data_IF_130730045966
#
_entry.id   IF_130730045966
#
_cell.length_a   1.000
_cell.length_b   1.000
_cell.length_c   1.000
_cell.angle_alpha   90.00
_cell.angle_beta   90.00
_cell.angle_gamma   90.00
#
_symmetry.space_group_name_H-M   'P 1'
#
loop_
_entity.id
_entity.type
_entity.pdbx_description
1 polymer ?
#
# COMPACT_ATOMS: atom_id res chain seq x y z
N UNK A 1 -11.85 9.62 -8.73
CA UNK A 1 -10.75 10.85 -8.66
C UNK A 1 -9.27 10.12 -8.48
N UNK A 2 -8.18 9.86 -9.07
CA UNK A 2 -7.16 9.08 -9.03
C UNK A 2 -5.61 9.89 -8.39
N UNK A 3 -6.11 11.24 -8.23
CA UNK A 3 -4.76 12.33 -8.61
C UNK A 3 -4.41 12.79 -7.28
N UNK A 4 -3.60 12.26 -6.60
CA UNK A 4 -2.47 12.41 -5.74
C UNK A 4 -2.67 13.70 -4.80
N UNK A 5 -4.03 13.79 -4.22
CA UNK A 5 -4.54 14.65 -3.47
C UNK A 5 -4.45 14.35 -2.01
N UNK A 6 -4.77 14.45 -0.60
CA UNK A 6 -4.27 14.01 0.49
C UNK A 6 -5.83 13.42 0.88
N UNK A 7 -5.39 12.08 1.15
CA UNK A 7 -6.64 11.19 1.50
C UNK A 7 -6.22 9.92 0.34
N UNK A 8 -6.48 10.40 -1.15
CA UNK A 8 -6.60 9.29 -2.43
C UNK A 8 -6.15 8.03 -1.82
N UNK A 9 -5.30 7.82 -0.85
CA UNK A 9 -4.05 6.66 -0.78
C UNK A 9 -3.89 5.94 0.58
N UNK A 10 -4.85 5.16 1.33
CA UNK A 10 -4.50 5.15 2.50
C UNK A 10 -4.63 3.64 3.16
N UNK A 11 -3.72 2.66 2.98
CA UNK A 11 -2.87 3.16 2.36
C UNK A 11 -3.18 2.28 0.71
N UNK A 12 -2.48 2.44 -0.29
CA UNK A 12 -2.66 1.59 -1.68
C UNK A 12 -1.99 1.32 -2.15
N UNK A 13 -2.10 -0.43 -2.78
CA UNK A 13 -0.77 -0.88 -3.08
C UNK A 13 -1.48 -1.85 -4.59
N UNK A 14 -0.59 -1.54 -5.78
CA UNK A 14 -0.48 -1.86 -6.90
C UNK A 14 0.52 -2.82 -7.13
N UNK A 15 0.72 -3.39 -8.17
CA UNK A 15 1.70 -4.26 -8.91
C UNK A 15 2.30 -3.22 -9.87
N UNK A 16 4.19 -3.23 -10.64
CA UNK A 16 4.56 -3.08 -11.23
C UNK A 16 4.21 -3.84 -12.22
N UNK A 17 4.19 -2.99 -13.62
CA UNK A 17 3.82 -3.79 -14.37
C UNK A 17 4.29 -4.97 -15.24
N UNK A 18 3.91 -5.90 -15.62
CA UNK A 18 5.22 -7.17 -15.74
C UNK A 18 5.58 -8.10 -14.63
N UNK A 19 5.17 -7.70 -13.63
CA UNK A 19 5.80 -8.03 -12.26
C UNK A 19 5.13 -8.26 -11.11
N UNK A 20 5.51 -9.17 -10.49
CA UNK A 20 4.95 -8.94 -8.95
C UNK A 20 5.35 -8.45 -7.75
N UNK A 21 6.23 -7.30 -7.98
CA UNK A 21 6.69 -6.67 -7.26
C UNK A 21 5.66 -5.42 -6.82
N UNK A 22 5.45 -4.89 -5.56
CA UNK A 22 3.92 -4.02 -4.95
C UNK A 22 5.00 -2.90 -5.09
N UNK A 23 3.87 -1.83 -5.71
CA UNK A 23 4.10 -0.42 -5.39
C UNK A 23 3.01 0.49 -4.34
N UNK A 24 3.72 0.84 -3.64
CA UNK A 24 2.77 1.16 -2.02
C UNK A 24 3.05 2.50 -2.02
N UNK A 25 1.76 2.90 -1.37
CA UNK A 25 1.61 4.54 -1.27
C UNK A 25 0.76 4.66 -0.10
N UNK A 26 1.15 5.96 0.76
CA UNK A 26 0.24 6.36 1.49
C UNK A 26 0.08 8.00 1.30
N UNK A 27 -0.77 8.82 1.67
CA UNK A 27 -1.00 9.66 2.14
C UNK A 27 0.22 10.56 3.34
N UNK A 28 0.33 11.47 3.38
CA UNK A 28 0.91 12.39 3.97
C UNK A 28 0.53 13.63 3.98
N UNK A 29 0.83 14.85 5.28
CA UNK A 29 0.78 16.10 4.75
C UNK A 29 1.82 15.99 3.72
N UNK A 30 1.29 17.34 2.93
CA UNK A 30 2.11 17.89 1.75
C UNK A 30 1.87 16.84 0.38
N UNK A 31 1.86 15.65 0.50
CA UNK A 31 1.75 14.54 -0.65
C UNK A 31 1.77 13.09 -0.45
N UNK A 32 -0.03 13.37 -1.07
CA UNK A 32 -0.58 11.63 -1.64
C UNK A 32 0.21 11.21 -2.26
N UNK A 33 1.59 11.01 -2.29
CA UNK A 33 2.16 9.56 -2.93
C UNK A 33 3.13 9.06 -2.82
N UNK A 34 3.84 9.26 -1.28
CA UNK A 34 4.73 9.15 -0.61
C UNK A 34 4.40 7.28 -0.42
N UNK A 35 5.79 6.82 -0.88
CA UNK A 35 5.42 5.22 -0.23
C UNK A 35 6.93 3.97 -0.13
N UNK A 36 6.83 3.51 -0.32
CA UNK A 36 7.53 1.84 -0.04
C UNK A 36 7.36 1.30 -1.25
N UNK A 37 8.54 1.33 -2.01
CA UNK A 37 8.72 0.15 -3.34
C UNK A 37 9.31 -1.33 -3.11
N UNK A 38 9.43 -1.97 -1.80
CA UNK A 38 10.20 -3.65 -1.66
C UNK A 38 10.72 -3.90 -3.09
N UNK A 39 11.95 -4.17 -3.10
CA UNK A 39 12.67 -4.81 -4.30
C UNK A 39 11.63 -6.22 -4.60
N UNK A 40 11.55 -6.98 -3.47
CA UNK A 40 11.27 -8.71 -4.14
C UNK A 40 9.93 -8.43 -4.46
N UNK A 41 9.61 -9.62 -4.93
CA UNK A 41 8.88 -9.65 -5.76
C UNK A 41 7.90 -11.01 -4.98
N UNK A 42 6.49 -10.85 -5.05
CA UNK A 42 5.76 -11.85 -4.37
C UNK A 42 5.53 -13.81 -5.17
N UNK A 43 6.05 -14.35 -4.54
CA UNK A 43 6.18 -15.55 -5.29
C UNK A 43 4.72 -16.02 -5.66
N UNK A 44 4.81 -16.42 -7.29
CA UNK A 44 4.14 -16.84 -7.70
C UNK A 44 2.94 -17.96 -7.28
N UNK A 45 2.03 -17.91 -7.08
CA UNK A 45 1.08 -19.68 -6.78
C UNK A 45 0.86 -19.66 -5.30
N UNK A 46 1.66 -18.79 -4.49
CA UNK A 46 1.91 -18.76 -3.20
C UNK A 46 0.97 -17.54 -2.34
N UNK A 47 0.43 -17.89 -1.38
CA UNK A 47 -0.14 -16.61 -0.55
C UNK A 47 0.78 -16.06 0.32
N UNK A 48 1.09 -15.02 0.69
CA UNK A 48 1.97 -14.29 0.78
C UNK A 48 0.98 -13.40 1.72
N UNK A 49 1.31 -13.73 3.03
CA UNK A 49 0.61 -12.34 4.27
C UNK A 49 1.75 -11.27 4.11
N UNK A 50 1.11 -10.13 3.24
CA UNK A 50 1.48 -8.38 3.28
C UNK A 50 1.50 -7.73 5.06
N UNK A 51 1.70 -6.82 5.22
CA UNK A 51 1.84 -6.24 6.55
C UNK A 51 2.21 -4.76 6.25
N UNK A 52 1.58 -3.92 5.68
CA UNK A 52 1.67 -2.25 5.73
C UNK A 52 0.85 -1.93 6.98
N UNK A 53 2.58 -0.82 7.83
CA UNK A 53 2.53 -0.15 8.54
C UNK A 53 2.57 1.30 8.39
N UNK A 54 1.94 2.04 8.70
CA UNK A 54 2.09 3.90 8.74
C UNK A 54 2.02 4.09 10.32
N UNK A 55 3.02 4.16 10.63
CA UNK A 55 3.04 4.71 12.25
C UNK A 55 4.32 5.25 12.57
N UNK A 56 4.67 6.03 13.75
CA UNK A 56 5.80 6.39 14.55
C UNK A 56 6.94 7.43 13.26
N UNK A 57 6.09 8.19 12.75
CA UNK A 57 6.97 8.79 11.72
C UNK A 57 7.41 7.94 10.17
N UNK A 58 6.85 7.05 10.32
CA UNK A 58 7.43 5.68 9.21
C UNK A 58 6.64 5.17 8.61
N UNK A 59 7.27 4.63 7.34
CA UNK A 59 5.88 3.16 6.61
C UNK A 59 6.83 2.29 6.43
N UNK A 60 6.56 1.24 7.25
CA UNK A 60 6.89 -0.22 6.74
C UNK A 60 6.08 -1.28 6.22
N UNK A 61 6.94 -1.73 5.33
CA UNK A 61 6.01 -3.16 5.05
C UNK A 61 7.10 -4.21 4.91
N UNK A 62 6.00 -5.10 5.31
CA UNK A 62 5.97 -6.54 5.70
C UNK A 62 5.95 -7.56 4.90
N UNK A 63 6.83 -8.68 4.22
CA UNK A 63 6.43 -10.24 3.80
C UNK A 63 6.70 -11.35 4.34
N UNK A 64 5.88 -11.90 4.93
CA UNK A 64 5.29 -12.81 5.41
C UNK A 64 5.92 -13.04 6.87
N UNK A 65 6.13 -11.28 7.50
CA UNK A 65 6.71 -10.84 9.31
C UNK A 65 7.98 -10.92 8.55
N UNK A 66 8.88 -10.92 7.08
CA UNK A 66 10.00 -9.85 7.07
C UNK A 66 9.55 -8.72 6.57
N UNK A 67 10.49 -7.39 7.49
CA UNK A 67 10.32 -6.45 6.95
C UNK A 67 11.11 -5.82 5.05
N UNK A 68 10.81 -5.37 4.43
CA UNK A 68 11.07 -5.68 2.65
C UNK A 68 11.32 -4.34 2.28
N UNK A 69 10.70 -3.32 3.46
CA UNK A 69 10.85 -1.88 3.36
C UNK A 69 10.98 -1.22 4.04
N UNK A 70 11.00 0.39 4.26
CA UNK A 70 11.00 1.10 4.87
C UNK A 70 11.14 2.44 4.66
N UNK A 71 10.36 3.41 5.04
CA UNK A 71 10.82 4.84 4.50
C UNK A 71 10.53 6.04 6.04
N UNK A 72 10.93 6.74 6.36
CA UNK A 72 11.20 7.69 7.36
C UNK A 72 10.29 9.06 6.98
N UNK A 73 9.66 9.30 5.83
CA UNK A 73 8.62 10.14 5.49
C UNK A 73 7.13 10.62 6.23
N UNK A 74 6.80 10.13 6.90
CA UNK A 74 5.70 9.75 7.47
C UNK A 74 5.60 10.59 8.71
N UNK A 75 6.33 11.40 9.56
CA UNK A 75 6.17 12.29 10.61
C UNK A 75 4.78 13.03 10.68
N UNK A 76 4.15 13.49 9.39
CA UNK A 76 2.37 13.69 9.60
C UNK A 76 1.54 13.04 8.62
N UNK A 77 1.31 11.43 8.71
CA UNK A 77 0.45 10.46 7.88
C UNK A 77 -0.92 11.03 7.64
N UNK A 78 -1.88 10.94 6.89
CA UNK A 78 -2.95 11.14 6.48
C UNK A 78 -3.34 10.40 7.15
N UNK A 79 -4.64 10.22 7.97
CA UNK A 79 -5.28 9.47 8.78
C UNK A 79 -6.66 9.77 8.62
N UNK A 80 -7.08 8.22 7.86
CA UNK A 80 -9.04 8.11 7.36
C UNK A 80 -9.36 8.46 8.26
N UNK A 81 -10.86 9.13 8.09
CA UNK A 81 -12.02 9.50 9.01
C UNK A 81 -13.75 9.13 8.40
N UNK A 82 -13.95 8.43 9.14
CA UNK A 82 -15.08 7.86 9.40
C UNK A 82 -14.98 6.45 8.39
N UNK A 83 -16.24 6.37 7.14
CA UNK A 83 -16.33 5.20 6.43
C UNK A 83 -15.22 4.92 5.31
N UNK A 84 -14.39 4.18 4.87
CA UNK A 84 -13.76 4.07 3.75
C UNK A 84 -14.36 2.89 2.63
N UNK A 85 -14.12 3.15 1.56
CA UNK A 85 -14.01 1.96 0.58
C UNK A 85 -13.01 1.84 0.00
N UNK A 86 -13.13 0.35 0.02
CA UNK A 86 -11.80 -0.56 -0.62
C UNK A 86 -11.92 -1.18 -1.95
N UNK A 87 -10.28 -0.88 -2.86
CA UNK A 87 -10.91 -1.05 -3.99
C UNK A 87 -9.43 -2.02 -4.17
N UNK A 88 -10.01 -3.04 -4.92
CA UNK A 88 -9.46 -4.03 -5.37
C UNK A 88 -8.82 -3.88 -7.01
N UNK A 89 -9.55 -2.86 -7.45
CA UNK A 89 -8.48 -2.93 -8.97
C UNK A 89 -9.22 -1.77 -8.99
N UNK A 90 -8.85 -0.82 -10.18
CA UNK A 90 -9.15 0.52 -10.65
C UNK A 90 -9.24 0.76 -12.61
N UNK A 91 -10.31 1.61 -13.04
CA UNK A 91 -10.48 1.72 -14.23
C UNK A 91 -10.01 2.13 -14.81
N UNK A 92 -8.66 2.35 -14.87
CA UNK A 92 -7.55 2.95 -15.56
C UNK A 92 -6.74 2.21 -15.93
N UNK A 93 -6.67 0.99 -15.54
CA UNK A 93 -5.43 -0.04 -15.81
C UNK A 93 -5.96 -1.61 -15.84
N UNK A 94 -5.56 -2.27 -16.08
CA UNK A 94 -6.13 -3.80 -15.79
C UNK A 94 -5.89 -4.61 -14.62
N UNK A 95 -6.82 -5.18 -14.00
CA UNK A 95 -6.69 -5.39 -13.42
C UNK A 95 -5.22 -6.88 -13.21
N UNK A 96 -4.32 -6.87 -12.13
CA UNK A 96 -3.70 -8.40 -12.17
C UNK A 96 -3.92 -9.49 -11.63
N UNK A 97 -3.92 -10.99 -12.46
CA UNK A 97 -4.40 -11.97 -12.25
C UNK A 97 -4.01 -12.43 -10.34
N UNK A 98 -4.35 -12.11 -9.70
CA UNK A 98 -4.04 -12.02 -8.11
C UNK A 98 -5.57 -12.53 -7.43
N UNK A 99 -5.31 -12.78 -6.46
CA UNK A 99 -6.37 -13.17 -5.39
C UNK A 99 -6.10 -12.81 -3.95
N UNK A 100 -6.31 -11.37 -3.43
CA UNK A 100 -6.72 -10.84 -2.41
C UNK A 100 -7.36 -11.46 -1.63
N UNK A 101 -7.10 -12.12 -0.10
CA UNK A 101 -8.15 -12.52 1.04
C UNK A 101 -7.83 -11.60 2.26
N UNK A 102 -8.37 -12.02 3.27
CA UNK A 102 -8.90 -11.57 4.59
C UNK A 102 -7.64 -10.15 4.59
N UNK A 103 -8.11 -8.92 3.86
CA UNK A 103 -8.41 -8.10 3.59
C UNK A 103 -8.77 -7.25 5.10
N UNK A 104 -7.87 -6.64 5.91
CA UNK A 104 -8.21 -5.73 7.52
C UNK A 104 -6.96 -4.64 7.10
N UNK A 105 -8.29 -3.53 7.49
CA UNK A 105 -7.36 -2.16 7.87
C UNK A 105 -7.79 -1.80 9.01
N UNK A 106 -7.04 -1.44 10.30
CA UNK A 106 -7.03 -1.07 11.22
C UNK A 106 -6.23 0.60 11.93
N UNK A 107 -7.01 1.41 12.45
CA UNK A 107 -5.80 2.17 12.67
C UNK A 107 -5.17 2.35 13.76
N UNK A 108 -4.01 2.12 13.79
CA UNK A 108 -3.04 2.60 14.91
C UNK A 108 -2.87 3.56 15.82
#
# INVERSE_FOLDING_TARGET
>A
KNCRDEGDRMPAAWFFTDTTRLHIRSGRKDGGNDGCDPTEQLPLGKATKVDIRVAEGKMQVFYAGSKVCETSTYGSPTVPAGTMVAYAADPWHYAALATVSHLSYTRL
#
